data_IF_397664358676
#
_entry.id   IF_397664358676
#
_cell.length_a   1.000
_cell.length_b   1.000
_cell.length_c   1.000
_cell.angle_alpha   90.00
_cell.angle_beta   90.00
_cell.angle_gamma   90.00
#
_symmetry.space_group_name_H-M   'P 1'
#
loop_
_entity.id
_entity.type
_entity.pdbx_description
1 polymer ?
#
# COMPACT_ATOMS: atom_id res chain seq x y z
N UNK A 1 12.54 8.68 -42.31
CA UNK A 1 12.73 10.25 -41.28
C UNK A 1 11.72 10.21 -40.74
N UNK A 2 11.20 10.45 -39.85
CA UNK A 2 10.46 10.88 -38.66
C UNK A 2 10.52 12.30 -38.70
N UNK A 3 9.76 13.09 -39.09
CA UNK A 3 9.30 14.78 -39.04
C UNK A 3 8.32 14.96 -37.72
N UNK A 4 7.52 14.36 -37.17
CA UNK A 4 6.73 14.49 -35.98
C UNK A 4 5.77 13.50 -35.48
N UNK A 5 5.69 13.23 -34.09
CA UNK A 5 4.93 12.34 -33.59
C UNK A 5 3.69 12.48 -33.14
N UNK A 6 2.98 11.84 -32.34
CA UNK A 6 1.69 12.49 -31.78
C UNK A 6 0.84 13.38 -32.48
N UNK A 7 0.42 13.61 -34.16
CA UNK A 7 -0.18 14.79 -34.62
C UNK A 7 -1.64 14.04 -34.79
N UNK A 8 -2.23 15.76 -34.50
CA UNK A 8 -4.10 14.98 -34.83
C UNK A 8 -4.11 14.72 -36.37
N UNK A 9 -5.13 13.64 -36.05
CA UNK A 9 -5.14 12.97 -37.96
C UNK A 9 -5.60 13.86 -38.50
N UNK A 10 -6.31 14.97 -38.36
CA UNK A 10 -6.85 16.26 -39.46
C UNK A 10 -5.35 16.72 -40.02
N UNK A 11 -4.86 17.49 -38.99
CA UNK A 11 -3.23 18.38 -39.39
C UNK A 11 -2.58 16.91 -40.20
N UNK A 12 -2.68 15.51 -39.47
CA UNK A 12 -1.27 15.23 -40.26
C UNK A 12 -2.01 14.42 -41.60
N UNK A 13 -3.39 14.65 -42.36
CA UNK A 13 -3.90 15.08 -43.84
C UNK A 13 -4.22 15.75 -44.48
N UNK A 14 -3.92 17.31 -43.32
CA UNK A 14 -4.07 18.04 -44.60
C UNK A 14 -2.44 18.59 -44.76
N UNK A 15 -1.24 17.84 -44.31
CA UNK A 15 -0.16 18.00 -44.39
C UNK A 15 0.16 16.89 -45.63
N UNK A 16 -0.32 15.39 -46.02
CA UNK A 16 -0.25 14.50 -46.86
C UNK A 16 -0.79 15.23 -47.87
N UNK A 17 -1.94 15.73 -47.98
CA UNK A 17 -2.52 15.99 -49.05
C UNK A 17 -1.46 17.32 -49.82
N UNK A 18 -0.81 18.16 -48.98
CA UNK A 18 -0.14 18.83 -49.55
C UNK A 18 1.18 18.88 -50.19
N UNK A 19 1.55 17.82 -49.17
CA UNK A 19 2.80 17.21 -49.75
C UNK A 19 3.18 15.94 -49.72
N UNK A 20 2.86 15.13 -51.72
CA UNK A 20 2.50 13.91 -51.60
C UNK A 20 3.48 13.45 -51.22
N UNK A 21 4.73 13.60 -50.91
CA UNK A 21 5.80 13.13 -50.40
C UNK A 21 6.22 12.56 -48.81
N UNK A 22 5.20 13.11 -48.31
CA UNK A 22 5.18 13.09 -46.67
C UNK A 22 3.78 11.70 -46.11
N UNK A 23 4.42 10.79 -45.60
CA UNK A 23 3.42 9.85 -45.21
C UNK A 23 2.96 10.12 -43.83
N UNK A 24 2.05 9.82 -43.51
CA UNK A 24 1.43 9.67 -42.25
C UNK A 24 1.22 7.86 -42.06
N UNK A 25 1.24 8.30 -40.59
CA UNK A 25 1.49 6.23 -39.90
C UNK A 25 0.59 6.75 -38.45
N UNK A 26 -0.52 6.15 -38.58
CA UNK A 26 -1.48 5.62 -37.62
C UNK A 26 -0.85 5.32 -36.32
N UNK A 27 -0.69 6.40 -35.16
CA UNK A 27 -0.11 5.44 -33.53
C UNK A 27 -1.21 5.80 -32.92
N UNK A 28 -1.83 4.68 -32.06
CA UNK A 28 -2.44 4.96 -30.69
C UNK A 28 -1.75 5.50 -29.52
N UNK A 29 -2.71 6.73 -29.51
CA UNK A 29 -1.87 7.08 -27.93
C UNK A 29 -2.78 6.59 -26.58
N UNK A 30 -1.35 6.22 -25.36
CA UNK A 30 -2.12 5.52 -24.17
C UNK A 30 -2.08 7.26 -23.50
N UNK A 31 -3.93 6.87 -22.47
CA UNK A 31 -4.21 8.35 -21.77
C UNK A 31 -4.37 7.65 -20.44
N UNK A 32 -4.12 8.57 -19.27
CA UNK A 32 -3.90 8.39 -18.10
C UNK A 32 -5.25 9.35 -17.34
N UNK A 33 -6.23 9.44 -17.32
CA UNK A 33 -7.40 10.20 -16.97
C UNK A 33 -7.20 10.36 -15.10
N UNK A 34 -6.65 9.67 -14.59
CA UNK A 34 -6.30 9.71 -13.04
C UNK A 34 -5.03 10.51 -13.12
N UNK A 35 -4.05 11.05 -14.22
CA UNK A 35 -3.01 11.88 -14.48
C UNK A 35 -1.97 11.41 -13.36
N UNK A 36 -1.03 11.95 -12.03
CA UNK A 36 -0.38 11.00 -11.33
C UNK A 36 -1.53 9.87 -10.08
N UNK A 37 -2.42 9.90 -10.59
CA UNK A 37 -3.31 8.79 -9.33
C UNK A 37 -2.92 7.31 -9.70
N UNK A 38 -2.18 6.72 -8.40
CA UNK A 38 -1.51 4.71 -9.06
C UNK A 38 -0.23 5.09 -10.17
N UNK A 39 0.38 6.17 -10.14
CA UNK A 39 0.87 6.24 -11.41
C UNK A 39 2.18 5.24 -10.84
N UNK A 40 2.78 4.85 -9.56
CA UNK A 40 3.38 3.73 -9.31
C UNK A 40 2.99 2.54 -9.31
N UNK A 41 1.82 2.30 -9.85
CA UNK A 41 1.27 0.55 -9.68
C UNK A 41 0.78 0.32 -11.53
N UNK A 42 0.05 1.34 -12.06
CA UNK A 42 -0.12 1.72 -13.64
C UNK A 42 1.10 1.68 -14.31
N UNK A 43 1.86 2.54 -14.21
CA UNK A 43 3.39 2.36 -14.85
C UNK A 43 3.04 3.76 -15.76
N UNK A 44 3.68 3.14 -16.45
CA UNK A 44 3.76 4.24 -18.32
C UNK A 44 4.28 3.42 -19.48
N UNK A 45 4.07 3.85 -20.60
CA UNK A 45 4.66 3.51 -21.48
C UNK A 45 5.65 4.24 -22.79
N UNK A 46 6.53 3.25 -22.92
CA UNK A 46 7.05 4.36 -24.09
C UNK A 46 6.55 5.15 -25.83
N UNK A 47 7.67 5.16 -26.37
CA UNK A 47 6.88 6.09 -27.88
C UNK A 47 6.14 4.80 -28.42
N UNK A 48 6.52 3.86 -28.48
CA UNK A 48 6.98 2.65 -29.74
C UNK A 48 5.42 1.88 -29.02
N UNK A 49 4.77 2.19 -27.76
CA UNK A 49 3.76 1.47 -27.40
C UNK A 49 4.04 0.49 -26.04
N UNK A 50 4.97 -0.11 -25.56
CA UNK A 50 5.82 -0.64 -24.94
C UNK A 50 5.79 -0.31 -23.38
N UNK A 51 5.61 -0.72 -22.71
CA UNK A 51 5.65 -0.89 -20.93
C UNK A 51 6.79 -0.59 -21.00
N UNK A 52 7.07 0.56 -19.86
CA UNK A 52 8.21 1.03 -18.98
C UNK A 52 8.24 0.64 -17.76
N UNK A 53 6.97 1.16 -16.68
CA UNK A 53 7.43 0.89 -15.70
C UNK A 53 5.53 0.51 -15.33
N UNK A 54 5.86 -0.21 -13.96
CA UNK A 54 4.49 -0.47 -13.26
C UNK A 54 3.87 -1.81 -14.09
N UNK A 55 2.35 -1.56 -13.58
CA UNK A 55 1.53 -2.77 -14.73
C UNK A 55 2.18 -2.62 -16.03
N UNK A 56 1.91 -1.50 -16.65
CA UNK A 56 2.32 -1.36 -18.06
C UNK A 56 3.18 -2.21 -18.81
N UNK A 57 4.55 -2.20 -17.58
CA UNK A 57 5.78 -3.18 -18.19
C UNK A 57 5.11 -4.61 -17.73
N UNK A 58 4.97 -4.95 -16.32
CA UNK A 58 4.94 -6.62 -16.07
C UNK A 58 3.93 -7.20 -16.90
N UNK A 59 2.91 -6.37 -17.36
CA UNK A 59 1.66 -7.49 -17.81
C UNK A 59 2.28 -6.39 -19.86
N UNK A 60 3.09 -6.13 -20.30
CA UNK A 60 2.93 -5.52 -21.40
C UNK A 60 2.66 -6.74 -22.47
N UNK A 61 2.95 -8.04 -21.94
CA UNK A 61 2.40 -9.29 -23.04
C UNK A 61 1.03 -9.43 -23.25
N UNK A 62 0.30 -9.12 -22.27
CA UNK A 62 -1.44 -9.00 -22.05
C UNK A 62 -1.72 -8.27 -22.97
N UNK A 63 -1.02 -6.63 -22.56
CA UNK A 63 -2.05 -5.60 -22.91
C UNK A 63 -1.35 -5.12 -24.23
N UNK A 64 -0.28 -5.60 -24.89
CA UNK A 64 -0.46 -4.89 -26.00
C UNK A 64 -0.46 -5.55 -27.61
N UNK A 65 -1.36 -6.84 -26.83
CA UNK A 65 -1.37 -7.54 -28.10
C UNK A 65 -0.34 -8.36 -29.24
N UNK A 66 -0.40 -8.67 -30.31
CA UNK A 66 -0.33 -9.21 -31.80
C UNK A 66 -0.46 -7.83 -32.81
N UNK A 67 1.01 -7.65 -33.64
CA UNK A 67 0.97 -6.68 -34.51
C UNK A 67 0.14 -7.58 -35.59
N UNK A 68 -0.60 -6.44 -36.13
CA UNK A 68 -0.80 -7.51 -38.05
C UNK A 68 0.13 -6.93 -38.88
N UNK A 69 0.13 -7.64 -40.01
CA UNK A 69 0.76 -7.57 -40.74
C UNK A 69 0.49 -7.12 -42.36
N UNK A 70 0.93 -6.50 -43.20
CA UNK A 70 0.49 -6.75 -44.92
C UNK A 70 1.45 -6.13 -45.32
N UNK A 71 1.80 -6.89 -46.64
CA UNK A 71 2.57 -6.95 -47.89
C UNK A 71 1.63 -6.23 -49.04
N UNK A 72 2.63 -4.76 -49.73
CA UNK A 72 2.04 -4.03 -50.89
C UNK A 72 3.41 -3.88 -51.67
N UNK A 73 3.41 -3.84 -53.00
CA UNK A 73 4.14 -3.42 -53.77
C UNK A 73 3.95 -2.05 -54.09
N UNK A 74 5.09 -1.38 -53.96
CA UNK A 74 5.66 0.49 -54.19
C UNK A 74 6.07 0.49 -55.13
N UNK A 75 5.54 1.65 -56.33
CA UNK A 75 6.30 2.43 -57.46
C UNK A 75 7.72 3.56 -57.28
N UNK A 76 8.29 3.01 -58.01
CA UNK A 76 9.72 3.87 -57.98
C UNK A 76 9.16 5.46 -57.16
N UNK A 77 7.98 6.13 -57.68
CA UNK A 77 7.52 7.09 -57.16
C UNK A 77 7.50 7.31 -55.63
N UNK A 78 7.11 5.95 -55.32
CA UNK A 78 6.83 5.80 -53.46
C UNK A 78 5.36 6.01 -53.28
N UNK A 79 4.65 5.77 -54.23
CA UNK A 79 2.76 5.78 -54.12
C UNK A 79 2.87 4.15 -53.93
N UNK A 80 1.52 3.17 -53.12
CA UNK A 80 0.87 2.63 -53.01
C UNK A 80 0.38 1.60 -54.63
N UNK A 81 0.79 0.48 -55.10
CA UNK A 81 0.37 -0.18 -56.54
C UNK A 81 -1.10 -0.23 -56.20
N UNK A 82 -2.25 0.21 -56.52
CA UNK A 82 -3.39 -0.42 -56.29
C UNK A 82 -3.47 -1.92 -56.62
N UNK A 83 -4.36 -2.77 -55.71
CA UNK A 83 -4.57 -3.96 -55.77
C UNK A 83 -3.33 -5.35 -55.92
N UNK A 84 -2.18 -4.27 -55.07
CA UNK A 84 -0.68 -5.45 -55.19
C UNK A 84 -0.92 -5.90 -53.69
N UNK A 85 -2.10 -5.56 -52.45
CA UNK A 85 -1.86 -6.05 -51.26
C UNK A 85 -1.99 -7.19 -51.05
N UNK A 86 -0.89 -8.10 -50.65
CA UNK A 86 -1.08 -9.58 -49.75
C UNK A 86 -0.60 -9.27 -48.82
N UNK A 87 -0.12 -10.86 -47.99
CA UNK A 87 -0.10 -11.38 -47.15
C UNK A 87 -0.94 -10.68 -45.91
N UNK A 88 -1.78 -10.63 -45.48
CA UNK A 88 -2.48 -10.18 -44.44
C UNK A 88 -2.53 -10.56 -43.43
N UNK A 89 -1.85 -10.56 -42.59
CA UNK A 89 -2.62 -10.67 -41.11
C UNK A 89 -2.84 -10.10 -40.04
N UNK A 90 -3.85 -10.26 -39.33
CA UNK A 90 -4.97 -9.38 -38.58
C UNK A 90 -4.27 -9.18 -37.26
N UNK A 91 -4.27 -7.93 -37.27
CA UNK A 91 -3.61 -7.21 -35.79
C UNK A 91 -4.73 -8.47 -34.72
N UNK A 92 -4.20 -8.57 -33.54
CA UNK A 92 -4.74 -9.31 -32.39
C UNK A 92 -4.40 -8.11 -30.95
N UNK A 93 -6.08 -7.72 -30.89
CA UNK A 93 -6.22 -6.83 -29.49
C UNK A 93 -5.24 -7.27 -28.58
N UNK A 94 -4.80 -6.58 -27.77
CA UNK A 94 -4.50 -6.38 -26.05
C UNK A 94 -5.79 -6.79 -25.56
N UNK A 95 -5.28 -7.75 -24.10
CA UNK A 95 -6.21 -7.63 -22.81
C UNK A 95 -6.86 -6.81 -21.83
N UNK A 96 -7.83 -6.60 -21.84
CA UNK A 96 -8.31 -5.73 -20.32
C UNK A 96 -7.82 -6.70 -18.96
N UNK A 97 -7.18 -5.29 -18.33
CA UNK A 97 -6.75 -5.55 -16.80
C UNK A 97 -7.84 -4.90 -15.68
N UNK A 98 -8.20 -5.54 -15.03
CA UNK A 98 -9.47 -4.96 -13.71
C UNK A 98 -8.46 -5.07 -12.76
N UNK A 99 -7.84 -3.64 -12.25
CA UNK A 99 -7.06 -3.62 -10.66
C UNK A 99 -8.13 -3.63 -9.81
N UNK A 100 -7.87 -4.30 -8.44
CA UNK A 100 -8.30 -4.17 -7.32
C UNK A 100 -8.33 -3.17 -6.43
N UNK A 101 -8.19 -2.17 -7.00
CA UNK A 101 -7.57 -0.88 -6.40
C UNK A 101 -8.81 -0.12 -6.53
N UNK A 102 -9.16 0.57 -5.45
CA UNK A 102 -10.94 1.64 -5.44
C UNK A 102 -10.05 2.66 -5.12
N UNK A 103 -10.61 4.07 -6.64
CA UNK A 103 -10.25 5.25 -7.04
C UNK A 103 -10.11 6.33 -6.11
N UNK A 104 -11.20 6.11 -5.31
CA UNK A 104 -11.17 7.48 -4.09
C UNK A 104 -10.53 7.08 -2.93
N UNK A 105 -10.24 5.40 -2.71
CA UNK A 105 -9.59 5.55 -1.50
C UNK A 105 -7.62 5.39 -2.20
N UNK A 106 -7.58 4.91 -3.15
CA UNK A 106 -6.26 5.41 -3.83
C UNK A 106 -6.13 7.17 -3.61
N UNK A 107 -6.82 7.91 -4.12
CA UNK A 107 -6.89 9.28 -4.27
C UNK A 107 -6.66 9.88 -3.03
N UNK A 108 -7.65 9.63 -1.83
CA UNK A 108 -7.24 10.11 -0.40
C UNK A 108 -5.91 9.72 -0.02
N UNK A 109 -5.79 8.43 0.11
CA UNK A 109 -4.65 7.86 0.64
C UNK A 109 -3.20 8.53 0.28
N UNK A 110 -3.12 8.61 -1.07
CA UNK A 110 -2.32 9.49 -1.99
C UNK A 110 -1.79 11.00 -1.75
N UNK A 111 -3.24 11.65 -1.33
CA UNK A 111 -2.99 12.94 -0.80
C UNK A 111 -2.45 12.72 0.88
N UNK A 112 -3.10 11.98 1.70
CA UNK A 112 -2.28 12.06 3.29
C UNK A 112 -0.73 11.65 3.18
N UNK A 113 -0.37 10.66 2.16
CA UNK A 113 1.56 10.44 2.10
C UNK A 113 1.87 11.55 1.68
N UNK A 114 1.33 12.45 0.59
CA UNK A 114 2.02 13.52 -0.26
C UNK A 114 1.99 14.66 1.14
N UNK A 115 0.54 14.34 2.12
CA UNK A 115 0.37 15.68 2.84
C UNK A 115 1.68 15.07 4.48
N UNK A 116 1.79 13.96 4.64
CA UNK A 116 2.67 13.77 5.58
C UNK A 116 4.10 14.09 5.35
N UNK A 117 4.33 13.52 4.22
CA UNK A 117 5.88 13.91 3.79
C UNK A 117 6.11 15.38 4.08
N UNK A 118 5.23 16.12 3.73
CA UNK A 118 5.66 17.40 3.59
C UNK A 118 5.09 18.15 5.12
N UNK A 119 4.75 17.46 6.08
CA UNK A 119 4.34 18.12 7.28
C UNK A 119 5.73 17.34 7.74
N UNK A 120 5.76 16.21 7.87
CA UNK A 120 7.26 16.07 8.82
C UNK A 120 8.69 15.64 8.08
N UNK A 121 8.83 16.43 7.01
CA UNK A 121 10.04 16.51 6.16
C UNK A 121 11.09 15.41 5.80
N UNK A 122 10.09 14.27 5.83
CA UNK A 122 10.50 13.06 5.47
C UNK A 122 10.85 12.82 3.88
N UNK A 123 12.15 11.70 3.95
CA UNK A 123 12.21 11.75 2.81
C UNK A 123 11.59 10.67 1.73
N UNK A 124 10.89 9.87 2.28
CA UNK A 124 9.71 9.00 1.76
C UNK A 124 9.29 8.68 2.37
N UNK A 125 7.40 8.59 1.89
CA UNK A 125 6.12 8.08 2.63
C UNK A 125 5.64 7.44 1.79
N UNK A 126 5.01 5.89 2.68
CA UNK A 126 4.08 4.91 1.76
C UNK A 126 3.10 4.37 2.57
N UNK A 127 1.82 4.04 1.82
CA UNK A 127 1.21 3.74 2.63
C UNK A 127 0.54 2.24 1.61
N UNK A 128 0.14 1.44 2.40
CA UNK A 128 -0.85 0.44 1.90
C UNK A 128 -2.48 0.13 2.52
N UNK A 129 -3.03 0.31 1.70
CA UNK A 129 -4.57 -0.61 2.29
C UNK A 129 -4.99 -2.01 1.72
N UNK A 130 -5.32 -2.45 2.89
CA UNK A 130 -5.70 -4.06 2.20
C UNK A 130 -7.03 -4.27 2.80
N UNK A 131 -7.93 -4.79 1.49
CA UNK A 131 -9.62 -5.52 2.29
C UNK A 131 -8.77 -6.83 3.16
N UNK A 132 -9.42 -6.73 4.58
CA UNK A 132 -8.59 -7.61 4.84
C UNK A 132 -9.53 -8.70 5.12
N UNK A 133 -10.52 -9.47 4.37
CA UNK A 133 -11.24 -10.41 4.14
C UNK A 133 -10.76 -10.97 3.14
N UNK A 134 -10.55 -10.53 1.71
CA UNK A 134 -10.10 -10.54 0.65
C UNK A 134 -8.44 -10.62 0.24
N UNK A 135 -7.67 -10.30 1.37
CA UNK A 135 -6.38 -9.52 0.38
C UNK A 135 -5.83 -8.43 -0.60
N UNK A 136 -7.43 -8.02 -1.21
CA UNK A 136 -6.87 -7.25 -2.14
C UNK A 136 -6.46 -5.95 -1.94
N UNK A 137 -5.72 -5.60 -3.10
CA UNK A 137 -4.73 -4.21 -2.57
C UNK A 137 -6.08 -2.75 -3.47
N UNK A 138 -6.29 -2.35 -1.78
CA UNK A 138 -7.12 -1.03 -2.65
C UNK A 138 -6.66 0.30 -2.65
N UNK A 139 -5.86 0.31 -2.22
CA UNK A 139 -4.50 1.76 -2.05
C UNK A 139 -3.29 1.19 -1.87
N UNK A 140 -2.51 1.67 -2.74
CA UNK A 140 -0.59 1.62 -2.38
C UNK A 140 -0.04 3.09 -3.17
N UNK A 141 0.15 3.78 -2.14
CA UNK A 141 0.63 5.19 -2.42
C UNK A 141 2.23 5.37 -2.00
N UNK A 142 2.68 6.28 -3.05
CA UNK A 142 4.46 6.52 -2.61
C UNK A 142 4.21 8.06 -2.83
N UNK A 143 4.88 8.89 -1.96
CA UNK A 143 5.23 10.17 -1.70
C UNK A 143 5.71 10.69 -2.83
N UNK A 144 5.46 11.65 -3.71
CA UNK A 144 6.07 12.46 -5.03
C UNK A 144 6.37 11.30 -5.85
N UNK A 145 5.06 10.81 -6.42
CA UNK A 145 5.20 10.21 -7.54
C UNK A 145 4.83 11.10 -9.07
N UNK A 146 5.31 10.33 -9.73
CA UNK A 146 4.72 11.01 -11.40
C UNK A 146 4.07 10.86 -11.94
N UNK A 147 3.54 11.70 -12.63
CA UNK A 147 2.22 11.76 -13.81
C UNK A 147 2.99 11.27 -15.62
N UNK A 148 2.17 10.18 -15.51
CA UNK A 148 2.14 9.13 -16.94
C UNK A 148 1.82 9.71 -18.32
N UNK A 149 1.04 10.83 -17.76
CA UNK A 149 0.81 11.82 -19.04
C UNK A 149 1.57 13.41 -19.28
N UNK A 150 2.53 12.74 -18.72
CA UNK A 150 3.59 14.03 -18.91
C UNK A 150 4.96 13.24 -19.48
N UNK A 151 6.09 13.85 -20.09
CA UNK A 151 7.56 13.18 -20.92
C UNK A 151 7.71 13.00 -19.34
N UNK A 152 7.84 11.33 -18.66
CA UNK A 152 8.59 10.77 -18.16
C UNK A 152 10.16 11.38 -17.50
N UNK A 153 10.57 10.82 -18.90
CA UNK A 153 12.01 11.55 -19.07
C UNK A 153 12.65 13.16 -18.58
N UNK A 154 11.24 13.50 -18.35
CA UNK A 154 11.67 15.10 -17.50
C UNK A 154 11.48 15.16 -16.27
N UNK A 155 11.20 13.88 -16.21
CA UNK A 155 10.09 13.84 -14.36
C UNK A 155 11.29 13.49 -13.47
N UNK A 156 12.75 13.53 -13.39
CA UNK A 156 13.92 12.54 -12.72
C UNK A 156 14.22 12.93 -11.50
N UNK A 157 13.16 13.74 -10.67
CA UNK A 157 13.18 14.29 -9.22
C UNK A 157 12.00 13.41 -8.57
N UNK A 158 10.84 12.72 -9.58
CA UNK A 158 10.05 11.96 -9.38
C UNK A 158 10.23 10.53 -8.81
N UNK A 159 9.64 9.46 -7.85
CA UNK A 159 9.52 8.42 -7.45
C UNK A 159 8.69 7.65 -8.71
N UNK A 160 9.44 6.81 -9.40
CA UNK A 160 9.09 6.56 -10.73
C UNK A 160 8.83 5.29 -10.04
N UNK A 161 9.59 4.64 -9.52
CA UNK A 161 9.07 3.41 -9.17
C UNK A 161 8.15 3.02 -7.94
N UNK A 162 8.37 1.47 -7.19
CA UNK A 162 7.42 1.56 -6.04
C UNK A 162 7.69 0.73 -4.66
N UNK A 163 8.85 2.01 -3.92
CA UNK A 163 9.01 1.68 -2.46
C UNK A 163 8.09 0.17 -1.71
N UNK A 164 7.10 0.35 -1.98
CA UNK A 164 6.13 -0.41 -1.10
C UNK A 164 6.33 -1.83 -1.55
N UNK A 165 6.62 -2.09 -2.66
CA UNK A 165 7.41 -3.18 -3.00
C UNK A 165 8.39 -3.48 -3.45
N UNK A 166 9.37 -2.22 -3.22
CA UNK A 166 10.77 -2.71 -3.93
C UNK A 166 11.77 -2.66 -2.89
N UNK A 167 11.28 -1.62 -1.76
CA UNK A 167 12.03 -1.33 -1.02
C UNK A 167 11.81 -2.13 0.29
N UNK A 168 12.66 -3.10 0.53
CA UNK A 168 12.19 -4.04 2.26
C UNK A 168 13.02 -3.49 3.42
N UNK A 169 12.74 -3.15 4.29
CA UNK A 169 13.58 -2.79 5.65
C UNK A 169 13.18 -3.23 7.04
N UNK A 170 14.01 -3.49 7.86
CA UNK A 170 13.88 -4.05 9.40
C UNK A 170 12.68 -3.14 9.46
N UNK A 171 11.59 -4.23 10.09
CA UNK A 171 10.11 -3.52 10.87
C UNK A 171 10.52 -3.44 11.66
N UNK A 172 11.45 -3.61 12.94
CA UNK A 172 11.71 -3.60 14.46
C UNK A 172 10.56 -4.00 15.02
N UNK A 173 9.78 -3.68 15.47
CA UNK A 173 9.01 -3.28 16.86
C UNK A 173 7.75 -3.89 16.38
N UNK A 174 7.13 -3.89 14.96
CA UNK A 174 6.11 -3.91 14.16
C UNK A 174 6.20 -5.68 14.11
N UNK A 175 7.21 -6.25 14.12
CA UNK A 175 7.58 -7.54 14.03
C UNK A 175 7.26 -8.42 14.96
N UNK A 176 7.73 -7.76 16.55
CA UNK A 176 6.91 -8.54 17.56
C UNK A 176 5.55 -9.17 17.65
N UNK A 177 5.08 -9.30 16.39
CA UNK A 177 3.72 -9.50 16.43
C UNK A 177 3.47 -10.93 16.11
N UNK A 178 4.86 -11.42 15.05
CA UNK A 178 4.84 -13.05 14.72
C UNK A 178 5.14 -13.67 16.23
N UNK A 179 6.05 -12.91 17.30
CA UNK A 179 6.48 -13.74 18.62
C UNK A 179 4.94 -13.78 19.45
N UNK A 180 4.51 -12.45 19.31
CA UNK A 180 2.87 -12.56 19.98
C UNK A 180 1.81 -13.50 19.84
N UNK A 181 1.58 -13.99 18.08
CA UNK A 181 1.19 -14.51 17.78
C UNK A 181 1.28 -16.24 18.03
N UNK A 182 2.89 -16.37 17.77
CA UNK A 182 3.70 -17.39 18.43
C UNK A 182 3.16 -17.83 19.69
N UNK A 183 3.56 -17.36 21.04
CA UNK A 183 3.44 -17.72 21.98
C UNK A 183 1.78 -18.13 22.19
N UNK A 184 0.45 -17.20 21.76
CA UNK A 184 -0.89 -17.59 21.91
C UNK A 184 -0.86 -19.12 21.06
N UNK A 185 -0.54 -18.85 19.83
CA UNK A 185 -1.28 -20.47 19.23
C UNK A 185 -0.40 -21.45 19.55
N UNK A 186 0.39 -21.71 20.12
CA UNK A 186 1.62 -22.96 20.87
C UNK A 186 1.07 -23.02 22.27
N UNK A 187 0.09 -22.23 23.08
CA UNK A 187 -0.49 -21.89 23.87
C UNK A 187 1.04 -21.83 25.08
N UNK A 188 1.95 -20.91 25.28
CA UNK A 188 2.94 -21.12 25.59
C UNK A 188 2.73 -19.77 26.46
N UNK A 189 1.69 -18.57 26.03
CA UNK A 189 1.40 -17.94 27.14
C UNK A 189 0.03 -17.39 27.12
N UNK A 190 -1.14 -16.65 27.97
CA UNK A 190 -2.10 -16.20 27.61
C UNK A 190 -2.00 -14.41 27.83
N UNK A 191 -2.89 -13.73 27.13
CA UNK A 191 -2.90 -12.27 27.26
C UNK A 191 -2.54 -11.61 28.32
N UNK A 192 -3.10 -12.47 29.67
CA UNK A 192 -3.68 -12.06 31.19
C UNK A 192 -2.48 -12.60 31.67
N UNK A 193 -1.18 -13.41 31.42
CA UNK A 193 0.16 -14.11 32.29
C UNK A 193 1.30 -12.57 32.89
N UNK A 194 1.02 -12.78 33.92
CA UNK A 194 2.24 -11.22 34.15
C UNK A 194 3.66 -12.27 34.42
N UNK A 195 4.35 -11.97 33.33
CA UNK A 195 5.60 -11.70 33.65
C UNK A 195 6.70 -10.71 34.43
N UNK A 196 7.67 -11.46 35.12
CA UNK A 196 8.79 -10.40 35.86
C UNK A 196 9.64 -10.08 34.82
N UNK A 197 9.89 -8.70 33.81
CA UNK A 197 10.55 -8.41 32.86
C UNK A 197 11.90 -7.63 33.37
N UNK A 198 13.06 -7.95 33.75
CA UNK A 198 13.91 -7.42 33.52
C UNK A 198 14.41 -5.62 32.84
N UNK A 199 15.33 -5.05 32.80
CA UNK A 199 15.59 -3.94 32.10
C UNK A 199 16.71 -4.47 31.05
N UNK A 200 17.04 -5.94 31.44
CA UNK A 200 17.81 -6.20 30.65
C UNK A 200 18.16 -7.76 30.36
N UNK A 201 18.28 -8.78 29.45
CA UNK A 201 18.22 -9.65 29.05
C UNK A 201 19.50 -10.22 28.54
N UNK A 202 20.23 -11.16 28.89
CA UNK A 202 21.59 -12.04 27.85
C UNK A 202 20.82 -12.96 27.44
N UNK A 203 21.21 -13.27 26.35
CA UNK A 203 20.43 -13.92 25.40
C UNK A 203 21.03 -14.43 23.99
N UNK A 204 21.59 -15.62 24.13
CA UNK A 204 22.38 -16.05 22.59
C UNK A 204 23.92 -14.98 22.87
N UNK A 205 24.57 -15.27 23.50
CA UNK A 205 26.07 -14.26 24.23
C UNK A 205 25.56 -12.64 24.21
N UNK A 206 24.35 -12.28 23.36
CA UNK A 206 24.46 -11.19 23.19
C UNK A 206 23.32 -10.24 24.43
N UNK A 207 23.42 -9.04 25.14
CA UNK A 207 22.65 -8.17 26.57
C UNK A 207 21.66 -7.02 25.79
N UNK A 208 20.39 -7.75 25.68
CA UNK A 208 19.17 -6.68 24.62
C UNK A 208 18.54 -6.14 25.90
N UNK A 209 18.25 -5.10 25.26
CA UNK A 209 17.77 -3.76 26.57
C UNK A 209 16.67 -3.52 26.14
N UNK A 210 15.41 -2.71 26.98
CA UNK A 210 14.18 -2.18 26.61
C UNK A 210 14.59 -0.64 25.73
N UNK A 211 13.84 0.10 25.35
CA UNK A 211 14.21 1.61 25.06
C UNK A 211 14.31 2.05 25.91
N UNK A 212 13.72 2.30 27.51
CA UNK A 212 13.79 2.50 28.47
C UNK A 212 14.63 2.15 29.79
N UNK A 213 14.74 2.92 30.77
CA UNK A 213 15.30 2.14 31.95
C UNK A 213 14.32 1.97 32.81
N UNK A 214 14.12 0.41 33.35
CA UNK A 214 13.52 0.17 34.31
C UNK A 214 14.08 -1.10 35.38
N UNK A 215 13.79 -1.04 36.65
CA UNK A 215 13.90 -2.36 37.17
C UNK A 215 13.22 -3.55 36.73
N UNK A 216 12.72 -4.37 37.52
CA UNK A 216 11.70 -5.48 37.23
C UNK A 216 10.40 -5.01 37.78
N UNK A 217 9.78 -5.40 36.09
CA UNK A 217 8.31 -4.71 36.04
C UNK A 217 7.13 -5.93 35.68
N UNK A 218 6.25 -5.89 36.27
CA UNK A 218 5.28 -7.02 35.83
C UNK A 218 4.51 -6.34 35.27
N UNK A 219 4.69 -7.05 33.89
CA UNK A 219 3.96 -7.23 32.67
C UNK A 219 2.97 -7.87 32.64
N UNK A 220 1.81 -8.16 31.59
CA UNK A 220 0.91 -9.18 31.43
C UNK A 220 1.38 -9.65 29.73
N UNK A 221 1.52 -10.02 28.82
CA UNK A 221 1.48 -10.87 27.37
C UNK A 221 1.26 -9.25 26.93
N UNK A 222 0.09 -9.05 27.40
CA UNK A 222 -0.49 -8.10 26.60
C UNK A 222 0.35 -6.63 26.72
N UNK A 223 0.62 -6.16 28.04
CA UNK A 223 1.29 -4.93 28.35
C UNK A 223 2.88 -5.49 27.47
N UNK A 224 3.29 -6.57 27.92
CA UNK A 224 4.63 -6.61 26.95
C UNK A 224 4.80 -6.20 25.47
N UNK A 225 4.09 -6.67 24.88
CA UNK A 225 3.42 -6.17 23.26
C UNK A 225 3.15 -4.19 23.24
N UNK A 226 2.33 -4.62 24.22
CA UNK A 226 1.84 -2.84 24.16
C UNK A 226 2.77 -1.47 24.66
N UNK A 227 3.70 -1.75 25.36
CA UNK A 227 4.90 -1.31 25.59
C UNK A 227 6.29 -1.53 24.81
N UNK A 228 5.82 -2.53 23.64
CA UNK A 228 7.34 -2.80 22.81
C UNK A 228 8.24 -3.51 23.89
N UNK A 229 8.60 -3.59 25.05
CA UNK A 229 9.39 -4.85 25.48
C UNK A 229 10.04 -5.36 24.91
N UNK A 230 10.90 -4.87 24.76
CA UNK A 230 12.28 -5.93 23.73
C UNK A 230 12.40 -7.43 24.92
N UNK A 231 12.69 -7.05 25.91
CA UNK A 231 13.21 -8.01 27.20
C UNK A 231 12.05 -8.93 27.23
N UNK A 232 10.75 -8.28 27.74
CA UNK A 232 9.85 -9.40 27.73
C UNK A 232 9.28 -9.71 26.01
N UNK A 233 9.58 -9.67 25.15
CA UNK A 233 9.04 -10.36 23.64
C UNK A 233 10.50 -11.35 23.64
N UNK A 234 11.52 -10.81 24.29
CA UNK A 234 12.50 -12.38 23.85
C UNK A 234 12.33 -13.33 25.14
N UNK A 235 11.88 -13.20 26.56
CA UNK A 235 11.45 -14.26 27.32
C UNK A 235 10.37 -14.98 26.61
N UNK A 236 9.67 -14.14 26.51
CA UNK A 236 8.53 -15.03 25.41
C UNK A 236 8.64 -15.87 23.73
N UNK A 237 9.83 -15.46 23.24
CA UNK A 237 10.27 -15.66 22.14
C UNK A 237 11.24 -16.99 22.44
N UNK A 238 12.03 -17.03 23.86
CA UNK A 238 12.88 -18.27 24.36
C UNK A 238 11.57 -19.45 24.75
N UNK A 239 10.30 -19.68 24.84
CA UNK A 239 9.60 -20.26 25.03
C UNK A 239 9.20 -20.74 23.80
N UNK A 240 8.83 -20.10 23.00
CA UNK A 240 8.58 -20.70 21.29
C UNK A 240 9.69 -21.33 21.06
N UNK A 241 10.92 -21.22 20.96
CA UNK A 241 11.66 -21.49 20.54
C UNK A 241 12.51 -21.37 18.55
N UNK A 242 13.75 -21.24 18.11
CA UNK A 242 13.96 -20.99 16.86
C UNK A 242 12.69 -21.57 15.43
N UNK A 243 12.84 -22.80 15.87
CA UNK A 243 12.20 -23.91 14.61
C UNK A 243 10.67 -23.26 14.57
N UNK A 244 9.98 -23.60 15.57
CA UNK A 244 8.37 -22.97 15.20
C UNK A 244 8.30 -20.92 15.63
N UNK A 245 9.13 -20.58 15.81
CA UNK A 245 8.91 -18.74 15.38
C UNK A 245 9.52 -18.71 13.42
N UNK A 246 9.96 -19.78 13.18
CA UNK A 246 10.86 -19.76 12.14
C UNK A 246 9.29 -20.19 10.93
N UNK A 247 8.77 -21.15 11.43
CA UNK A 247 7.29 -21.86 10.79
C UNK A 247 6.33 -20.73 10.92
N UNK A 248 6.14 -20.02 12.16
CA UNK A 248 5.48 -18.55 12.13
C UNK A 248 5.82 -17.54 11.34
N UNK A 249 7.19 -17.08 10.82
CA UNK A 249 7.27 -16.31 9.97
C UNK A 249 6.99 -16.66 8.51
N UNK A 250 7.31 -18.52 8.44
CA UNK A 250 6.97 -18.72 6.60
C UNK A 250 5.44 -18.46 6.59
N UNK A 251 4.44 -18.52 7.59
CA UNK A 251 2.96 -18.96 7.77
C UNK A 251 2.71 -17.20 7.34
N UNK A 252 3.02 -16.05 8.09
CA UNK A 252 2.98 -14.83 7.83
C UNK A 252 3.17 -14.44 5.93
N UNK A 253 4.03 -15.21 5.45
CA UNK A 253 4.60 -15.15 4.33
C UNK A 253 6.21 -14.13 4.13
N UNK A 254 6.59 -13.70 5.37
CA UNK A 254 8.19 -12.94 5.30
C UNK A 254 9.31 -13.81 3.94
N UNK A 255 9.86 -13.20 3.68
CA UNK A 255 10.86 -13.99 2.99
C UNK A 255 10.10 -14.56 1.66
N UNK A 256 9.53 -14.42 1.22
CA UNK A 256 8.64 -14.36 -0.14
C UNK A 256 7.77 -12.90 -0.98
N UNK A 257 8.27 -13.07 -2.53
CA UNK A 257 7.62 -12.33 -3.23
C UNK A 257 5.31 -12.44 -2.74
N UNK A 258 4.68 -11.53 -2.83
CA UNK A 258 3.34 -11.44 -3.03
C UNK A 258 2.93 -11.58 -3.79
N UNK A 259 3.10 -11.81 -5.26
CA UNK A 259 2.78 -12.19 -6.23
C UNK A 259 1.77 -10.78 -6.81
N UNK A 260 2.22 -9.58 -6.47
CA UNK A 260 1.75 -8.75 -7.08
C UNK A 260 1.53 -8.06 -8.10
N UNK A 261 2.62 -8.31 -9.06
CA UNK A 261 2.79 -7.96 -10.28
C UNK A 261 3.33 -7.33 -10.46
N UNK A 262 4.43 -6.28 -9.58
CA UNK A 262 5.08 -5.21 -9.65
C UNK A 262 6.49 -5.61 -10.31
N UNK A 263 6.84 -4.53 -11.11
CA UNK A 263 8.07 -5.14 -11.26
C UNK A 263 8.69 -4.62 -10.22
N UNK A 264 10.16 -5.37 -10.08
CA UNK A 264 11.31 -4.74 -8.67
C UNK A 264 10.94 -5.23 -7.82
N UNK A 265 9.62 -6.04 -7.40
CA UNK A 265 9.27 -6.67 -6.06
C UNK A 265 10.37 -7.58 -5.45
N UNK A 266 10.41 -7.23 -3.85
CA UNK A 266 11.31 -8.05 -3.15
C UNK A 266 11.04 -8.65 -2.70
N UNK A 267 11.92 -10.06 -2.23
CA UNK A 267 10.73 -10.75 -1.10
C UNK A 267 11.47 -10.60 -0.06
N UNK A 268 12.34 -9.15 0.57
CA UNK A 268 13.03 -9.11 1.77
C UNK A 268 13.54 -9.87 2.19
N UNK A 269 14.78 -10.25 3.62
CA UNK A 269 15.30 -11.15 3.25
C UNK A 269 14.92 -11.78 5.30
N UNK A 270 14.57 -13.32 5.36
CA UNK A 270 14.94 -13.89 6.11
C UNK A 270 15.86 -14.84 6.09
N UNK A 271 17.10 -15.04 7.41
CA UNK A 271 18.07 -15.55 6.82
C UNK A 271 17.49 -17.19 7.23
N UNK A 272 18.11 -17.65 6.35
CA UNK A 272 18.08 -19.19 6.58
C UNK A 272 18.09 -20.03 7.93
N UNK A 273 17.06 -20.80 8.58
CA UNK A 273 17.08 -21.95 9.97
C UNK A 273 18.90 -22.38 10.15
N UNK A 274 19.17 -23.06 9.32
CA UNK A 274 20.94 -23.40 9.33
C UNK A 274 21.84 -22.27 9.42
N UNK A 275 21.21 -20.92 9.58
CA UNK A 275 22.23 -19.88 9.94
C UNK A 275 21.80 -19.27 10.87
N UNK A 276 21.17 -19.70 11.98
CA UNK A 276 20.43 -19.07 12.97
C UNK A 276 21.33 -19.55 14.15
N UNK A 277 22.52 -18.20 14.69
CA UNK A 277 23.10 -18.45 16.21
C UNK A 277 22.04 -18.29 16.89
N UNK A 278 22.31 -18.46 18.39
CA UNK A 278 22.18 -17.70 19.33
C UNK A 278 21.70 -16.09 19.51
N UNK A 279 22.72 -15.25 18.59
CA UNK A 279 22.49 -14.02 18.90
C UNK A 279 21.68 -13.68 17.47
N UNK A 280 21.70 -14.58 16.29
CA UNK A 280 20.35 -14.24 15.39
C UNK A 280 19.44 -14.42 15.90
N UNK A 281 18.87 -15.54 16.83
CA UNK A 281 17.82 -15.72 17.34
C UNK A 281 17.51 -14.63 17.98
N UNK A 282 18.31 -13.88 19.11
CA UNK A 282 17.63 -12.57 19.88
C UNK A 282 17.72 -11.44 19.63
N UNK A 283 17.53 -11.13 17.38
CA UNK A 283 17.48 -10.13 17.12
C UNK A 283 16.23 -10.29 16.51
N UNK A 284 15.45 -12.03 15.80
CA UNK A 284 14.40 -11.95 14.71
C UNK A 284 13.11 -11.88 15.78
N UNK A 285 13.01 -12.05 16.66
CA UNK A 285 11.62 -12.00 17.63
C UNK A 285 11.52 -10.58 17.71
N UNK A 286 12.27 -9.83 17.61
CA UNK A 286 12.34 -7.84 18.05
C UNK A 286 12.24 -7.40 16.52
N UNK A 287 12.30 -8.25 15.63
CA UNK A 287 12.07 -7.22 14.10
C UNK A 287 13.68 -6.74 13.81
N UNK A 288 14.79 -7.04 13.97
CA UNK A 288 16.26 -6.62 13.56
C UNK A 288 16.79 -8.03 12.79
N UNK A 289 17.74 -8.20 11.88
CA UNK A 289 18.12 -9.09 10.87
C UNK A 289 17.20 -9.48 10.18
N UNK A 290 16.15 -8.84 9.61
CA UNK A 290 15.25 -9.55 8.92
C UNK A 290 14.96 -8.06 8.02
N UNK A 291 14.44 -8.05 6.60
CA UNK A 291 13.70 -7.24 5.96
C UNK A 291 12.51 -7.89 5.31
N UNK A 292 11.59 -6.83 5.14
CA UNK A 292 10.29 -6.75 4.04
C UNK A 292 9.82 -5.92 4.07
N UNK A 293 9.14 -5.85 2.60
CA UNK A 293 8.43 -4.68 1.46
C UNK A 293 6.92 -4.35 2.95
N UNK A 294 6.76 -3.10 2.54
CA UNK A 294 5.45 -2.59 3.45
C UNK A 294 4.32 -3.26 2.97
N UNK A 295 4.00 -3.83 1.34
CA UNK A 295 3.12 -4.80 1.14
C UNK A 295 3.25 -6.18 2.14
N UNK A 296 4.30 -6.70 2.25
CA UNK A 296 4.22 -7.80 3.40
C UNK A 296 3.95 -7.20 4.41
N UNK A 297 4.17 -6.40 4.93
CA UNK A 297 4.01 -5.90 6.45
C UNK A 297 2.86 -5.91 6.61
N UNK A 298 2.32 -5.00 5.70
CA UNK A 298 0.38 -5.14 5.40
C UNK A 298 -0.33 -6.36 5.29
N UNK A 299 0.28 -7.14 4.69
CA UNK A 299 -0.09 -8.92 4.47
C UNK A 299 -0.36 -9.07 5.91
N UNK A 300 1.06 -9.17 6.77
CA UNK A 300 1.39 -9.56 7.92
C UNK A 300 0.12 -9.12 8.97
N UNK A 301 -0.52 -8.20 8.78
CA UNK A 301 -1.80 -7.40 9.30
C UNK A 301 -2.98 -7.87 9.06
N UNK A 302 -2.96 -7.98 7.33
CA UNK A 302 -4.06 -9.09 7.12
C UNK A 302 -4.50 -10.12 7.48
N UNK A 303 -3.46 -10.94 8.04
CA UNK A 303 -3.99 -12.40 8.36
C UNK A 303 -4.41 -11.94 10.10
N UNK A 304 -4.12 -11.07 10.97
CA UNK A 304 -4.78 -10.50 12.35
C UNK A 304 -5.61 -10.40 12.06
N UNK A 305 -5.73 -9.26 11.34
CA UNK A 305 -6.87 -8.84 10.72
C UNK A 305 -8.44 -9.49 10.23
N UNK A 306 -8.06 -10.98 9.70
CA UNK A 306 -8.46 -11.97 9.21
C UNK A 306 -8.95 -13.07 10.27
N UNK A 307 -8.87 -12.78 11.28
CA UNK A 307 -8.81 -14.30 12.22
C UNK A 307 -8.09 -15.11 12.28
N UNK A 308 -6.48 -14.92 12.02
CA UNK A 308 -5.22 -15.99 11.29
C UNK A 308 -5.07 -16.42 10.37
N UNK A 309 -6.31 -15.94 9.47
CA UNK A 309 -6.19 -16.18 7.94
C UNK A 309 -5.10 -15.34 7.27
N UNK A 310 -4.11 -16.19 6.36
CA UNK A 310 -3.47 -14.83 5.69
C UNK A 310 -4.50 -15.40 4.31
N UNK A 311 -3.91 -14.01 3.63
CA UNK A 311 -4.88 -14.38 1.68
C UNK A 311 -3.70 -13.64 0.93
N UNK A 312 -2.94 -15.17 0.30
CA UNK A 312 -1.62 -14.45 -0.28
C UNK A 312 -1.86 -13.88 -1.75
N UNK A 313 -2.97 -12.77 -2.08
CA UNK A 313 -3.32 -12.51 -3.13
C UNK A 313 -2.95 -11.18 -3.35
N UNK A 314 -2.52 -10.75 -4.67
CA UNK A 314 -1.63 -9.53 -5.19
C UNK A 314 -2.89 -8.64 -6.21
N UNK A 315 -2.37 -7.28 -6.56
CA UNK A 315 -3.76 -6.44 -6.50
C UNK A 315 -4.23 -6.32 -8.37
N UNK A 316 -4.57 -7.63 -9.09
CA UNK A 316 -5.27 -8.10 -9.91
C UNK A 316 -6.34 -8.49 -10.14
N UNK A 317 -7.07 -8.56 -10.84
CA UNK A 317 -8.29 -9.17 -11.00
C UNK A 317 -8.27 -10.47 -12.06
N UNK A 318 -8.41 -11.37 -12.29
CA UNK A 318 -7.93 -12.24 -13.94
C UNK A 318 -8.25 -11.47 -15.03
N UNK A 319 -7.04 -11.52 -16.27
CA UNK A 319 -8.00 -10.78 -17.34
C UNK A 319 -8.88 -11.61 -17.85
N UNK A 320 -10.07 -10.38 -17.86
CA UNK A 320 -10.70 -10.75 -18.75
C UNK A 320 -10.65 -10.80 -20.11
N UNK A 321 -10.92 -12.03 -20.78
CA UNK A 321 -10.43 -12.03 -22.61
C UNK A 321 -11.77 -11.06 -23.26
N UNK A 322 -10.98 -10.33 -24.45
CA UNK A 322 -11.69 -9.62 -25.31
C UNK A 322 -12.77 -10.52 -25.88
N UNK A 323 -14.35 -10.58 -25.17
CA UNK A 323 -15.36 -11.24 -26.37
C UNK A 323 -15.51 -9.63 -27.40
N UNK A 324 -15.38 -10.14 -28.62
CA UNK A 324 -16.05 -9.33 -29.68
C UNK A 324 -17.32 -8.83 -29.87
N UNK A 325 -17.61 -7.69 -29.92
CA UNK A 325 -19.08 -7.25 -29.80
C UNK A 325 -20.35 -8.04 -30.79
N UNK A 326 -21.22 -9.11 -29.87
CA UNK A 326 -21.91 -9.98 -30.61
C UNK A 326 -23.12 -8.92 -31.21
N UNK A 327 -23.88 -9.16 -32.37
CA UNK A 327 -24.78 -8.04 -32.48
C UNK A 327 -26.19 -7.96 -31.74
N UNK A 328 -26.30 -7.35 -31.65
CA UNK A 328 -28.09 -6.43 -30.74
C UNK A 328 -29.05 -6.67 -31.75
N UNK A 329 -29.93 -7.58 -31.13
CA UNK A 329 -31.57 -7.54 -31.30
C UNK A 329 -32.06 -7.69 -29.99
N UNK A 330 -33.42 -6.61 -30.37
CA UNK A 330 -33.76 -6.60 -29.46
C UNK A 330 -35.23 -7.41 -29.26
N UNK A 331 -36.25 -7.86 -28.90
CA UNK A 331 -37.19 -7.24 -28.34
C UNK A 331 -38.18 -8.23 -27.60
N UNK A 332 -39.37 -8.48 -26.79
CA UNK A 332 -39.64 -7.73 -25.86
C UNK A 332 -39.77 -7.90 -24.12
N UNK A 333 -40.01 -7.04 -23.27
CA UNK A 333 -40.47 -7.68 -21.81
C UNK A 333 -42.03 -8.18 -21.73
N UNK A 334 -41.92 -9.66 -21.78
CA UNK A 334 -43.70 -9.42 -20.90
C UNK A 334 -43.53 -10.19 -19.70
N UNK A 335 -44.63 -8.99 -19.50
CA UNK A 335 -45.13 -8.68 -18.09
C UNK A 335 -45.74 -10.36 -17.62
N UNK A 336 -45.27 -10.54 -16.33
CA UNK A 336 -45.96 -11.68 -15.57
C UNK A 336 -45.15 -12.71 -14.22
N UNK A 337 -46.24 -12.90 -13.71
CA UNK A 337 -45.71 -13.72 -12.75
C UNK A 337 -45.03 -13.12 -11.24
N UNK A 338 -45.67 -12.54 -10.61
CA UNK A 338 -45.15 -13.38 -8.90
C UNK A 338 -46.67 -12.54 -8.19
N UNK A 339 -47.40 -13.72 -7.91
CA UNK A 339 -49.04 -12.98 -7.17
C UNK A 339 -49.11 -14.93 -6.38
N UNK A 340 -48.80 -15.12 -5.57
CA UNK A 340 -49.61 -15.98 -4.35
C UNK A 340 -48.39 -16.33 -3.26
N UNK A 341 -49.12 -15.51 -2.11
CA UNK A 341 -49.37 -16.21 -0.91
C UNK A 341 -50.22 -15.11 -0.16
N UNK A 342 -51.03 -16.06 0.09
CA UNK A 342 -52.58 -15.66 1.45
C UNK A 342 -51.90 -15.37 2.87
N UNK A 343 -52.04 -14.20 2.85
CA UNK A 343 -52.68 -13.53 4.42
C UNK A 343 -53.91 -13.08 4.46
N UNK A 344 -54.56 -13.25 5.43
CA UNK A 344 -56.08 -12.01 5.31
C UNK A 344 -56.15 -11.96 6.89
N UNK A 345 -56.67 -11.29 7.94
CA UNK A 345 -56.55 -9.74 7.49
C UNK A 345 -55.91 -9.03 8.73
N UNK A 346 -55.97 -8.11 9.22
CA UNK A 346 -56.68 -7.15 10.04
C UNK A 346 -56.24 -5.88 9.69
N UNK A 347 -57.87 -4.89 9.90
CA UNK A 347 -58.43 -3.23 9.26
C UNK A 347 -57.90 -2.63 10.15
N UNK A 348 -57.44 -1.55 9.63
CA UNK A 348 -58.09 -0.56 9.91
C UNK A 348 -57.75 1.04 8.86
N UNK A 349 -58.86 1.10 8.62
CA UNK A 349 -59.38 2.71 7.81
C UNK A 349 -58.14 3.37 7.51
N UNK A 350 -58.06 4.09 6.04
CA UNK A 350 -58.42 5.26 6.00
C UNK A 350 -58.07 5.29 3.73
N UNK A 351 -59.18 5.37 3.74
CA UNK A 351 -59.72 6.35 2.36
C UNK A 351 -59.56 7.42 2.33
N UNK A 352 -59.50 8.50 0.73
CA UNK A 352 -58.72 9.09 0.40
C UNK A 352 -59.01 10.52 0.26
N UNK A 353 -58.35 11.36 -0.40
CA UNK A 353 -58.11 12.58 -1.18
C UNK A 353 -56.92 13.07 -2.17
N UNK A 354 -57.03 12.56 -3.56
CA UNK A 354 -56.51 13.18 -4.42
C UNK A 354 -56.83 14.94 -4.76
N UNK A 355 -55.56 15.58 -4.88
CA UNK A 355 -55.23 16.42 -5.48
C UNK A 355 -54.02 17.10 -6.30
N UNK A 356 -53.87 16.66 -7.05
CA UNK A 356 -52.54 17.44 -8.00
C UNK A 356 -52.45 18.82 -8.01
N UNK A 357 -51.57 19.85 -7.87
CA UNK A 357 -50.87 20.81 -8.81
C UNK A 357 -50.06 21.22 -9.25
N UNK A 358 -49.32 21.58 -10.20
CA UNK A 358 -48.24 21.98 -10.74
C UNK A 358 -47.47 23.37 -10.59
N UNK A 359 -46.06 23.46 -10.54
CA UNK A 359 -44.77 24.51 -11.41
C UNK A 359 -45.12 25.54 -10.47
N UNK A 360 -43.68 26.00 -9.65
CA UNK A 360 -43.05 26.75 -10.40
C UNK A 360 -41.73 27.48 -9.60
N UNK A 361 -40.30 27.38 -10.15
CA UNK A 361 -39.58 28.13 -9.80
C UNK A 361 -38.96 28.95 -8.45
N UNK A 362 -37.30 28.74 -8.55
CA UNK A 362 -36.54 29.96 -7.97
C UNK A 362 -35.72 29.97 -7.03
N UNK A 363 -34.75 29.64 -6.46
CA UNK A 363 -33.65 30.41 -5.79
C UNK A 363 -32.85 29.51 -4.99
N UNK A 364 -31.65 29.52 -5.24
CA UNK A 364 -30.07 28.90 -4.41
C UNK A 364 -30.07 29.99 -2.99
N UNK A 365 -29.05 29.89 -2.19
CA UNK A 365 -28.35 28.24 -2.06
C UNK A 365 -28.83 28.16 -0.11
N UNK A 366 -28.45 26.62 0.45
CA UNK A 366 -28.30 26.33 1.49
C UNK A 366 -26.94 26.57 2.16
N UNK A 367 -27.34 26.84 2.96
CA UNK A 367 -25.47 27.23 4.29
C UNK A 367 -25.42 26.19 4.81
N UNK A 368 -24.45 25.29 4.95
CA UNK A 368 -23.84 24.22 5.29
C UNK A 368 -23.86 24.44 6.71
N UNK A 369 -24.74 23.75 7.21
CA UNK A 369 -24.80 23.92 8.62
C UNK A 369 -24.32 22.35 8.98
N UNK A 370 -23.09 22.82 10.25
CA UNK A 370 -21.75 22.06 10.67
C UNK A 370 -22.60 21.73 11.96
N UNK A 371 -22.73 20.42 11.61
CA UNK A 371 -22.78 18.96 13.49
C UNK A 371 -22.01 19.84 13.99
N UNK A 372 -22.67 19.27 15.28
CA UNK A 372 -21.64 19.02 16.90
C UNK A 372 -20.61 18.29 16.78
N UNK A 373 -19.53 17.99 17.12
CA UNK A 373 -19.02 17.09 17.44
C UNK A 373 -18.89 16.96 18.91
N UNK A 374 -19.68 15.27 19.21
CA UNK A 374 -19.80 15.41 20.84
C UNK A 374 -18.57 14.71 21.48
N UNK A 375 -18.51 15.92 22.90
CA UNK A 375 -17.03 15.40 23.45
C UNK A 375 -17.52 14.41 24.49
N UNK A 376 -16.32 13.82 24.69
CA UNK A 376 -15.82 12.58 25.84
C UNK A 376 -16.45 13.19 27.02
N UNK A 377 -16.61 12.73 28.09
CA UNK A 377 -16.46 13.73 29.50
C UNK A 377 -15.06 13.16 29.85
N UNK A 378 -14.79 14.59 30.42
CA UNK A 378 -12.92 14.07 31.17
C UNK A 378 -13.86 13.37 33.05
N UNK A 379 -12.73 12.63 32.86
CA UNK A 379 -12.50 12.27 34.64
C UNK A 379 -12.08 13.56 35.50
N UNK A 380 -12.31 12.88 36.62
CA UNK A 380 -11.94 13.77 37.63
C UNK A 380 -10.61 13.68 38.57
N UNK A 381 -9.83 14.32 38.23
CA UNK A 381 -8.10 14.77 38.71
C UNK A 381 -8.33 14.24 40.65
N UNK A 382 -7.47 13.68 41.36
CA UNK A 382 -7.66 13.41 42.63
C UNK A 382 -7.00 14.62 43.57
N UNK A 383 -7.76 14.86 44.14
CA UNK A 383 -7.49 15.61 45.30
C UNK A 383 -6.37 15.82 46.11
N UNK A 384 -5.30 16.99 45.89
CA UNK A 384 -4.37 17.39 47.05
C UNK A 384 -4.61 17.54 48.89
N UNK A 385 -3.62 16.34 49.19
CA UNK A 385 -3.38 16.65 50.38
C UNK A 385 -2.78 17.61 51.14
N UNK A 386 -2.97 18.33 51.67
CA UNK A 386 -1.74 19.83 51.86
C UNK A 386 -1.25 18.98 53.30
N UNK A 387 -0.12 19.30 53.70
CA UNK A 387 1.14 19.11 54.73
C UNK A 387 1.76 20.39 55.42
N UNK A 388 1.74 21.25 56.20
CA UNK A 388 1.66 22.59 57.40
C UNK A 388 3.31 22.26 57.83
N UNK A 389 4.07 23.37 58.18
CA UNK A 389 4.82 23.73 57.94
C UNK A 389 5.62 23.88 58.92
N UNK A 390 7.28 24.18 58.43
CA UNK A 390 8.74 24.43 59.28
C UNK A 390 9.11 24.05 60.13
N UNK A 391 10.37 23.54 60.17
CA UNK A 391 11.65 24.15 60.98
C UNK A 391 13.25 24.42 60.25
N UNK A 392 13.76 25.17 60.80
CA UNK A 392 14.99 25.80 59.89
C UNK A 392 16.17 25.37 60.86
N UNK A 393 17.47 24.84 60.69
CA UNK A 393 18.15 24.89 61.61
C UNK A 393 19.64 24.80 60.55
N UNK A 394 20.23 26.14 60.96
CA UNK A 394 21.86 27.04 60.34
C UNK A 394 22.59 25.55 61.13
N UNK A 395 24.13 25.16 60.25
CA UNK A 395 25.03 25.83 60.64
C UNK A 395 25.58 25.20 59.20
N UNK A 396 26.70 26.82 59.45
CA UNK A 396 28.36 27.06 58.99
C UNK A 396 29.21 25.74 58.12
N UNK A 397 29.72 26.23 57.35
CA UNK A 397 30.71 26.12 56.14
C UNK A 397 31.94 26.28 57.08
N UNK A 398 33.13 24.96 56.64
CA UNK A 398 34.64 24.73 56.34
C UNK A 398 35.15 24.24 55.02
N UNK A 399 35.94 24.65 54.10
CA UNK A 399 37.26 24.20 53.85
C UNK A 399 37.36 23.34 52.60
N UNK A 400 37.46 23.85 50.99
CA UNK A 400 38.52 22.96 50.13
C UNK A 400 39.37 22.49 50.68
N UNK A 401 40.55 22.08 49.54
CA UNK A 401 40.77 21.89 48.16
C UNK A 401 40.47 20.48 47.83
N UNK A 402 40.75 21.03 46.25
CA UNK A 402 40.72 19.99 44.83
C UNK A 402 42.23 18.75 45.27
N UNK A 403 42.35 18.30 44.30
CA UNK A 403 43.35 17.67 43.40
C UNK A 403 42.92 17.73 41.69
N UNK A 404 43.56 18.87 40.98
CA UNK A 404 43.45 18.44 39.45
C UNK A 404 44.57 18.10 38.84
N UNK A 405 44.82 16.88 38.04
CA UNK A 405 45.77 16.52 37.21
C UNK A 405 44.79 16.47 35.49
N UNK A 406 45.73 16.35 34.32
CA UNK A 406 45.86 17.47 33.56
C UNK A 406 45.10 17.04 31.88
N UNK A 407 44.77 18.27 31.22
CA UNK A 407 44.90 18.01 29.44
C UNK A 407 45.85 17.66 29.21
N UNK A 408 45.78 16.41 28.28
CA UNK A 408 47.28 16.42 27.14
C UNK A 408 46.14 16.85 25.72
N UNK A 409 46.63 17.60 25.12
CA UNK A 409 47.15 17.98 23.60
C UNK A 409 48.09 17.20 22.99
N UNK A 410 48.03 16.48 21.62
CA UNK A 410 48.38 15.96 20.54
C UNK A 410 47.83 16.15 19.36
N UNK A 411 48.62 16.94 17.95
CA UNK A 411 47.86 17.27 17.15
C UNK A 411 47.79 16.36 16.05
N UNK A 412 47.00 16.78 14.69
CA UNK A 412 46.57 16.52 13.79
C UNK A 412 47.43 15.89 12.74
N UNK A 413 46.66 15.00 11.59
CA UNK A 413 46.94 15.20 10.42
C UNK A 413 45.13 14.57 9.86
#
# INVERSE_FOLDING_TARGET
MYLARAVDPAIAGAISEKYPEVGSERQDLRQYPGGSLAANIVGGIDWDGHGLLGLEDSMDAVLAGTDGSVTYDRGSDGVVIPGSYRNRHKAVHGSTVQLTLDNDIQFYVQQQVQQARNLSGAHNVSAVVLDAKTGEVLAMANDNTFDPSQDIGRQGDKQLGNPAVSSPFEPGSVNKVITASSVIEYGLSNPDEVLQVPGTIEMGGVSVHDAWDHGVMPYTTTGVFGKSSNVGTLMLAQRVGPERFYEMVRKFGLGQRTGVGLPGESAGLVPPIDQWSGSTFSNLPIGQGLSMTLLQMAGMYQAIANDGVRIPRGSSRRPSQPTAPAPRNRVPTASGWCRRRRLRPCARCCAPSYSTTRWATSRAPARLRRCPVTRWPARPAPRSRSTPPAAATSTTSTGSPSPGWPLSTIPGM
#
